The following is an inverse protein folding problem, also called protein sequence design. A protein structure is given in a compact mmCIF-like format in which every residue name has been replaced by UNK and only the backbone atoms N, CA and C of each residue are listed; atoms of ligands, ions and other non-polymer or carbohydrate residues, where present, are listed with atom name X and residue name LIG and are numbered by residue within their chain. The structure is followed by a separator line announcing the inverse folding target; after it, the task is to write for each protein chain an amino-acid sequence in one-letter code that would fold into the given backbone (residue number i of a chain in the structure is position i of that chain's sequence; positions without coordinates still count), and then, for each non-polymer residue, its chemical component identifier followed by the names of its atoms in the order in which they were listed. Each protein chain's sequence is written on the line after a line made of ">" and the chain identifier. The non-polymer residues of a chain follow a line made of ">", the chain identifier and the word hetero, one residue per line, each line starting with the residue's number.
data_IF_050810169835
#
_entry.id   IF_050810169835
#
_cell.length_a   1.000
_cell.length_b   1.000
_cell.length_c   1.000
_cell.angle_alpha   90.00
_cell.angle_beta   90.00
_cell.angle_gamma   90.00
#
_symmetry.space_group_name_H-M   'P 1'
#
loop_
_entity.id
_entity.type
_entity.pdbx_description
1 polymer ?
#
# COMPACT_ATOMS: atom_id res chain seq x y z
N UNK A 1 -18.91 15.80 -1.15
CA UNK A 1 -17.72 15.08 -1.14
C UNK A 1 -16.64 15.26 -1.02
N UNK A 2 -15.65 15.56 -0.60
CA UNK A 2 -14.26 15.58 -0.51
C UNK A 2 -13.31 14.47 -0.15
N UNK A 3 -12.52 14.43 -1.10
CA UNK A 3 -11.27 12.92 -0.64
C UNK A 3 -10.26 14.03 0.22
N UNK A 4 -9.35 13.75 1.17
CA UNK A 4 -8.26 14.49 1.79
C UNK A 4 -7.24 13.08 1.86
N UNK A 5 -6.00 13.65 1.61
CA UNK A 5 -4.89 13.25 1.37
C UNK A 5 -3.41 13.88 1.94
N UNK A 6 -2.52 13.09 2.61
CA UNK A 6 -1.75 14.37 3.51
C UNK A 6 -0.19 13.11 3.41
N UNK A 7 0.74 13.74 2.63
CA UNK A 7 2.03 12.99 2.53
C UNK A 7 2.82 13.15 3.61
N UNK A 8 2.41 13.22 4.94
CA UNK A 8 3.29 12.87 6.37
C UNK A 8 2.51 11.99 6.79
N UNK A 9 3.45 10.77 7.29
CA UNK A 9 3.26 9.90 8.23
C UNK A 9 2.72 9.76 9.43
N UNK A 10 3.25 11.36 10.26
CA UNK A 10 2.26 11.38 11.53
C UNK A 10 1.58 12.22 11.41
N UNK A 11 1.18 12.74 10.35
CA UNK A 11 -0.29 12.98 10.60
C UNK A 11 -1.62 12.26 10.07
N UNK A 12 -1.50 11.27 9.51
CA UNK A 12 -2.28 9.69 9.52
C UNK A 12 -3.23 9.65 9.85
N UNK A 13 -3.10 9.45 11.27
CA UNK A 13 -4.06 8.89 12.58
C UNK A 13 -5.25 9.82 13.06
N UNK A 14 -4.68 11.09 12.69
CA UNK A 14 -5.36 12.60 12.98
C UNK A 14 -6.45 12.82 12.06
N UNK A 15 -5.80 12.83 10.96
CA UNK A 15 -6.76 12.55 9.45
C UNK A 15 -7.49 11.81 9.16
N UNK A 16 -7.33 10.67 9.57
CA UNK A 16 -8.30 9.45 9.81
C UNK A 16 -9.34 9.73 10.62
N UNK A 17 -9.25 10.03 11.94
CA UNK A 17 -9.78 10.59 12.85
C UNK A 17 -10.91 11.34 12.41
N UNK A 18 -10.40 12.95 12.01
CA UNK A 18 -10.99 13.66 11.42
C UNK A 18 -12.03 13.04 10.53
N UNK A 19 -11.54 12.84 9.64
CA UNK A 19 -12.30 11.46 8.60
C UNK A 19 -13.50 10.82 9.13
N UNK A 20 -13.15 10.23 9.81
CA UNK A 20 -14.34 9.62 10.87
C UNK A 20 -15.46 10.04 11.21
N UNK A 21 -15.21 10.87 11.92
CA UNK A 21 -15.97 11.99 12.00
C UNK A 21 -17.21 13.40 11.28
N UNK A 22 -16.39 13.27 10.51
CA UNK A 22 -17.14 14.21 9.14
C UNK A 22 -17.42 12.56 7.96
N UNK A 23 -19.20 13.08 8.00
CA UNK A 23 -19.71 12.02 6.90
C UNK A 23 -19.33 12.27 5.53
N UNK A 24 -19.23 13.19 5.41
CA UNK A 24 -18.96 13.78 3.59
C UNK A 24 -18.00 13.41 3.51
N UNK A 25 -15.94 13.47 4.34
CA UNK A 25 -14.70 13.51 4.07
C UNK A 25 -15.03 11.90 3.77
N UNK A 26 -13.64 11.77 2.95
CA UNK A 26 -13.19 10.64 2.54
C UNK A 26 -11.27 10.55 2.26
N UNK A 27 -11.13 9.17 3.21
CA UNK A 27 -9.71 8.89 3.20
C UNK A 27 -9.15 7.83 2.10
N UNK A 28 -8.66 8.50 1.04
CA UNK A 28 -8.58 7.09 0.03
C UNK A 28 -7.08 6.40 -0.04
N UNK A 29 -5.99 6.64 0.70
CA UNK A 29 -5.27 6.17 1.11
C UNK A 29 -3.68 6.57 2.13
N UNK A 30 -3.79 6.11 2.93
CA UNK A 30 -2.23 6.77 3.90
C UNK A 30 -1.14 6.52 2.62
N UNK A 31 0.27 7.96 2.91
CA UNK A 31 1.27 8.45 1.97
C UNK A 31 1.84 6.74 2.29
N UNK A 32 1.89 5.58 2.52
CA UNK A 32 2.56 4.91 2.70
C UNK A 32 1.15 3.87 2.55
N UNK A 33 0.17 3.48 1.48
CA UNK A 33 -1.04 2.31 1.71
C UNK A 33 -0.56 0.86 1.97
N UNK A 34 -1.18 0.71 3.29
CA UNK A 34 -0.85 -0.57 3.89
C UNK A 34 -2.16 -0.67 4.94
N UNK A 35 -2.42 -1.85 5.61
CA UNK A 35 -3.17 -1.92 6.89
C UNK A 35 -2.90 -1.85 7.70
N UNK A 36 -1.41 -1.69 8.34
CA UNK A 36 -1.03 -1.39 9.25
C UNK A 36 -0.35 0.09 9.28
N UNK A 37 -0.83 0.55 8.47
CA UNK A 37 -0.45 2.32 8.45
C UNK A 37 -1.75 3.26 8.86
N UNK A 38 -1.19 3.86 10.25
CA UNK A 38 -2.21 4.20 10.81
C UNK A 38 -3.73 3.85 11.24
N UNK A 39 -4.42 3.16 10.59
CA UNK A 39 -5.36 2.28 10.85
C UNK A 39 -5.49 1.82 12.42
N UNK A 40 -4.19 0.97 12.74
CA UNK A 40 -3.97 0.65 13.90
C UNK A 40 -4.36 1.75 15.29
N UNK A 41 -3.60 2.68 14.79
CA UNK A 41 -3.51 4.15 16.08
C UNK A 41 -4.46 4.74 16.24
N UNK A 42 -5.83 4.77 15.01
CA UNK A 42 -7.18 5.06 14.69
C UNK A 42 -7.65 4.58 15.79
N UNK A 43 -7.84 3.59 15.09
CA UNK A 43 -9.26 2.48 15.62
C UNK A 43 -9.11 1.59 16.33
N UNK A 44 -8.27 1.65 17.20
CA UNK A 44 -7.39 1.20 18.61
C UNK A 44 -6.89 -0.36 18.09
N UNK A 45 -6.55 -0.87 17.17
CA UNK A 45 -6.44 -1.99 16.56
C UNK A 45 -5.02 -2.81 17.20
N UNK A 46 -4.65 -3.69 17.79
CA UNK A 46 -3.19 -4.21 17.53
C UNK A 46 -3.13 -5.33 16.48
N UNK A 47 -2.13 -4.91 15.68
CA UNK A 47 -1.68 -5.32 14.35
C UNK A 47 -0.58 -5.65 14.03
N UNK A 48 -0.17 -6.95 14.01
CA UNK A 48 1.61 -6.82 14.15
C UNK A 48 1.72 -6.92 12.29
N UNK A 49 3.05 -6.20 12.30
CA UNK A 49 3.39 -5.68 10.89
C UNK A 49 3.73 -6.87 10.15
N UNK A 50 3.58 -7.80 9.09
CA UNK A 50 3.66 -9.04 8.70
C UNK A 50 3.12 -10.16 9.22
N UNK A 51 2.25 -10.40 9.79
CA UNK A 51 0.66 -10.93 10.12
C UNK A 51 -0.11 -11.13 8.89
N UNK A 52 -1.23 -11.49 9.31
CA UNK A 52 -1.68 -12.02 8.31
C UNK A 52 -2.83 -10.69 7.50
N UNK A 53 -2.76 -10.20 6.23
CA UNK A 53 -2.99 -9.11 5.93
C UNK A 53 -4.65 -9.22 5.92
N UNK A 54 -4.89 -10.00 5.30
CA UNK A 54 -6.83 -10.21 5.46
C UNK A 54 -7.18 -10.15 6.30
N UNK A 55 -6.22 -10.82 7.48
CA UNK A 55 -7.38 -10.51 9.06
C UNK A 55 -7.01 -9.21 9.36
N UNK A 56 -5.95 -8.17 9.02
CA UNK A 56 -5.72 -7.04 9.53
C UNK A 56 -7.14 -6.16 8.65
N UNK A 57 -6.99 -6.33 7.19
CA UNK A 57 -8.52 -5.45 6.67
C UNK A 57 -9.46 -6.11 7.10
N UNK A 58 -9.65 -7.32 7.38
CA UNK A 58 -11.11 -7.33 7.79
C UNK A 58 -11.49 -6.89 9.31
N UNK A 59 -10.51 -6.94 10.07
CA UNK A 59 -10.50 -6.35 11.54
C UNK A 59 -10.40 -4.97 11.31
N UNK A 60 -10.33 -3.91 10.71
CA UNK A 60 -10.21 -2.68 10.11
C UNK A 60 -11.47 -2.58 9.11
N UNK A 61 -12.04 -3.35 8.74
CA UNK A 61 -13.63 -2.71 8.07
C UNK A 61 -14.79 -3.11 9.23
N UNK A 62 -14.52 -4.37 10.40
CA UNK A 62 -15.51 -4.19 11.32
C UNK A 62 -15.19 -3.28 11.86
N UNK A 63 -14.24 -2.16 12.33
CA UNK A 63 -14.28 -1.12 13.28
C UNK A 63 -14.70 -0.19 12.32
N UNK A 64 -14.53 -0.32 10.85
CA UNK A 64 -14.82 1.08 10.25
C UNK A 64 -16.44 0.90 10.11
N UNK A 65 -17.31 0.01 10.34
CA UNK A 65 -18.40 -0.54 10.23
C UNK A 65 -19.04 0.13 11.77
N UNK A 66 -18.70 0.15 12.91
CA UNK A 66 -18.78 0.10 14.04
C UNK A 66 -19.41 2.01 13.98
N UNK A 67 -18.48 2.82 13.25
CA UNK A 67 -17.99 4.23 12.86
C UNK A 67 -19.14 4.79 11.34
N UNK A 68 -20.00 3.61 10.90
CA UNK A 68 -20.68 3.91 9.68
C UNK A 68 -19.65 4.55 8.54
N UNK A 69 -18.55 4.10 8.07
CA UNK A 69 -17.59 4.51 7.73
C UNK A 69 -16.68 3.41 6.54
N UNK A 70 -16.99 2.18 6.43
CA UNK A 70 -16.82 1.30 5.51
C UNK A 70 -16.79 1.69 3.98
N UNK A 71 -17.33 2.46 3.12
CA UNK A 71 -17.20 3.04 2.22
C UNK A 71 -16.16 4.49 1.97
N UNK A 72 -15.65 4.69 2.74
CA UNK A 72 -15.12 5.87 2.99
C UNK A 72 -13.80 6.24 3.66
N UNK A 73 -13.37 5.13 3.66
CA UNK A 73 -11.88 4.58 3.88
C UNK A 73 -11.40 3.76 2.37
N UNK A 74 -10.06 4.00 2.46
CA UNK A 74 -9.05 3.03 1.17
C UNK A 74 -7.37 2.89 1.75
N UNK A 75 -7.07 1.93 1.37
CA UNK A 75 -5.69 1.28 1.15
C UNK A 75 -5.28 0.46 0.14
N UNK A 76 -4.25 0.32 0.73
CA UNK A 76 -3.32 -1.01 -0.66
C UNK A 76 -3.37 -2.26 0.89
N UNK A 77 -4.05 -3.67 0.39
CA UNK A 77 -4.19 -4.81 0.27
C UNK A 77 -2.86 -5.04 1.38
N UNK A 78 -1.34 -4.72 0.58
CA UNK A 78 -0.27 -4.97 1.44
C UNK A 78 0.46 -4.28 1.78
N UNK A 79 1.29 -4.50 2.30
CA UNK A 79 2.50 -3.08 3.00
C UNK A 79 3.29 -3.32 1.95
N UNK A 80 3.41 -2.85 0.46
CA UNK A 80 4.15 -2.93 -0.61
C UNK A 80 5.31 -2.02 -0.12
N UNK A 81 5.54 -0.71 0.37
CA UNK A 81 6.71 -0.28 0.52
C UNK A 81 7.60 -1.22 1.83
N UNK A 82 7.54 -2.28 2.63
CA UNK A 82 8.55 -2.96 2.94
C UNK A 82 8.64 -3.90 1.72
N UNK A 83 7.55 -4.66 1.15
CA UNK A 83 8.14 -5.67 0.65
C UNK A 83 8.86 -5.70 -0.50
N UNK A 84 9.13 -4.37 -1.17
CA UNK A 84 9.41 -3.76 -2.35
C UNK A 84 11.12 -3.78 -2.25
N UNK A 85 11.36 -3.43 -0.62
CA UNK A 85 13.28 -3.61 -0.03
C UNK A 85 13.11 -4.86 -0.19
N UNK A 86 12.56 -5.93 -0.08
CA UNK A 86 12.96 -7.44 0.23
C UNK A 86 13.13 -8.05 -0.73
N UNK A 87 12.11 -7.27 -2.15
CA UNK A 87 12.28 -8.16 -3.50
C UNK A 87 13.76 -7.35 -3.84
N UNK A 88 14.28 -6.05 -3.45
CA UNK A 88 14.88 -5.54 -4.07
C UNK A 88 16.44 -6.33 -3.75
N UNK A 89 16.40 -6.75 -2.27
CA UNK A 89 17.59 -7.45 -1.71
C UNK A 89 17.44 -9.06 -2.50
N UNK A 90 16.53 -9.31 -2.40
CA UNK A 90 16.27 -10.95 -3.63
C UNK A 90 17.11 -10.78 -4.64
N UNK A 91 16.30 -9.44 -5.69
CA UNK A 91 17.07 -9.22 -6.81
C UNK A 91 18.55 -8.91 -6.84
N UNK A 92 18.99 -8.86 -5.85
CA UNK A 92 20.45 -7.98 -5.93
C UNK A 92 21.36 -9.52 -5.49
N UNK A 93 20.99 -10.35 -4.98
CA UNK A 93 21.63 -11.54 -4.48
C UNK A 93 21.55 -12.13 -5.82
N UNK A 94 20.00 -12.34 -6.76
CA UNK A 94 20.29 -13.50 -7.79
C UNK A 94 21.04 -12.62 -8.65
N UNK A 95 21.52 -11.42 -8.92
CA UNK A 95 22.37 -10.64 -9.76
C UNK A 95 24.05 -10.80 -9.44
N UNK A 96 24.21 -11.48 -8.31
CA UNK A 96 25.51 -11.68 -7.43
C UNK A 96 25.64 -13.02 -7.78
N UNK A 97 24.35 -13.99 -7.57
CA UNK A 97 24.54 -14.95 -7.75
C UNK A 97 24.56 -15.86 -9.30
N UNK A 98 24.29 -15.10 -10.17
CA UNK A 98 24.66 -15.10 -11.53
C UNK A 98 23.47 -15.32 -11.96
N UNK A 99 22.08 -15.44 -11.37
CA UNK A 99 20.82 -16.17 -11.72
C UNK A 99 20.05 -15.28 -12.80
N UNK A 100 20.48 -13.81 -12.25
CA UNK A 100 19.85 -12.48 -13.59
C UNK A 100 21.20 -12.28 -13.44
N UNK A 101 21.45 -11.47 -15.10
CA UNK A 101 22.45 -10.86 -15.31
C UNK A 101 22.26 -9.63 -16.02
N UNK A 102 21.15 -8.67 -15.82
CA UNK A 102 21.14 -7.39 -16.30
C UNK A 102 20.93 -6.90 -14.54
N UNK A 103 21.41 -5.88 -14.47
CA UNK A 103 21.37 -5.00 -13.22
C UNK A 103 20.28 -4.18 -13.52
N UNK A 104 18.92 -4.16 -14.18
CA UNK A 104 17.94 -3.76 -14.59
C UNK A 104 17.21 -4.39 -15.24
N UNK A 105 16.42 -5.46 -14.95
CA UNK A 105 15.76 -6.49 -15.48
C UNK A 105 14.05 -5.59 -15.01
N UNK A 106 13.59 -5.11 -15.20
CA UNK A 106 12.30 -4.80 -14.91
C UNK A 106 11.06 -5.97 -14.96
N UNK A 107 11.32 -7.01 -16.10
CA UNK A 107 10.28 -8.04 -15.81
C UNK A 107 10.23 -8.79 -15.06
N UNK A 108 11.64 -9.04 -14.56
CA UNK A 108 12.29 -10.19 -13.48
C UNK A 108 11.47 -9.82 -11.93
N UNK A 109 12.51 -8.17 -11.93
CA UNK A 109 12.02 -7.13 -11.14
C UNK A 109 10.02 -7.57 -10.37
N UNK A 110 9.52 -7.42 -11.75
CA UNK A 110 7.95 -7.71 -11.87
C UNK A 110 7.24 -8.72 -10.74
N UNK A 111 7.98 -9.78 -12.20
CA UNK A 111 7.48 -11.36 -11.56
C UNK A 111 7.92 -11.36 -10.10
N UNK A 112 8.96 -11.40 -9.25
CA UNK A 112 9.55 -11.19 -7.62
C UNK A 112 8.30 -10.32 -6.99
N UNK A 113 7.81 -9.57 -7.75
CA UNK A 113 7.38 -8.85 -6.34
C UNK A 113 5.84 -9.09 -6.75
N UNK A 114 5.18 -9.68 -8.17
CA UNK A 114 3.76 -10.59 -7.99
C UNK A 114 3.70 -11.59 -7.54
N UNK A 115 4.77 -12.12 -7.11
CA UNK A 115 5.05 -13.82 -6.54
C UNK A 115 4.33 -13.05 -5.09
N UNK A 116 5.14 -12.47 -3.94
CA UNK A 116 5.01 -11.83 -3.11
C UNK A 116 3.78 -10.95 -2.93
N UNK A 117 3.48 -9.94 -3.89
CA UNK A 117 1.81 -9.59 -3.76
C UNK A 117 1.15 -9.58 -4.98
N UNK A 118 0.47 -10.34 -5.38
CA UNK A 118 -0.44 -10.71 -6.52
C UNK A 118 -1.54 -9.67 -6.52
N UNK A 119 -1.19 -9.01 -7.60
CA UNK A 119 -1.93 -7.28 -8.17
C UNK A 119 -1.11 -6.27 -8.57
N UNK A 120 -0.19 -6.79 -8.12
CA UNK A 120 0.68 -5.78 -7.54
C UNK A 120 1.33 -5.39 -9.71
N UNK A 121 1.30 -4.14 -9.56
CA UNK A 121 2.39 -3.85 -10.98
C UNK A 121 3.51 -2.93 -11.10
N UNK A 122 4.49 -2.98 -11.70
CA UNK A 122 5.61 -2.11 -12.04
C UNK A 122 5.38 -1.68 -13.29
N UNK A 123 5.40 -0.30 -13.13
CA UNK A 123 5.60 0.23 -14.43
C UNK A 123 6.77 1.36 -14.42
N UNK A 124 7.29 1.46 -15.77
CA UNK A 124 8.66 2.80 -15.64
C UNK A 124 8.01 4.08 -15.26
N UNK A 125 9.03 4.88 -14.84
CA UNK A 125 8.44 5.91 -14.31
C UNK A 125 8.98 7.00 -15.69
N UNK A 126 7.77 7.77 -15.77
CA UNK A 126 8.37 8.91 -17.34
C UNK A 126 7.49 10.19 -16.09
N UNK A 127 8.63 11.37 -16.41
CA UNK A 127 8.10 12.64 -15.82
C UNK A 127 7.40 13.45 -16.27
N UNK A 128 6.60 14.79 -15.95
CA UNK A 128 5.58 15.46 -16.86
C UNK A 128 6.49 16.49 -17.59
N UNK A 129 7.82 16.21 -18.01
CA UNK A 129 8.11 15.99 -19.48
C UNK A 129 7.95 15.08 -20.40
N UNK A 130 7.57 14.00 -19.93
CA UNK A 130 7.87 13.06 -20.65
C UNK A 130 9.35 12.04 -20.99
N UNK A 131 9.88 12.42 -20.09
CA UNK A 131 11.38 11.58 -19.77
C UNK A 131 11.43 10.00 -19.33
N UNK A 132 11.07 9.32 -19.92
CA UNK A 132 11.21 7.70 -19.25
C UNK A 132 12.43 7.45 -18.58
N UNK A 133 12.40 6.90 -17.45
CA UNK A 133 13.45 6.32 -17.12
C UNK A 133 13.13 5.32 -16.91
N UNK A 134 14.41 4.29 -17.35
CA UNK A 134 14.37 2.84 -17.64
C UNK A 134 14.81 2.29 -16.41
N UNK A 135 15.37 2.90 -15.31
CA UNK A 135 15.94 1.92 -14.22
C UNK A 135 15.35 2.84 -13.32
N UNK A 136 14.15 3.42 -12.96
CA UNK A 136 13.10 4.10 -11.76
C UNK A 136 11.47 3.26 -11.97
N UNK A 137 11.02 2.72 -11.38
CA UNK A 137 10.04 2.06 -11.47
C UNK A 137 9.18 2.23 -10.62
N UNK A 138 7.27 2.86 -10.93
CA UNK A 138 6.36 2.97 -10.07
C UNK A 138 5.62 1.52 -9.84
N UNK A 139 5.28 1.51 -8.86
CA UNK A 139 4.20 0.16 -7.89
C UNK A 139 2.82 0.75 -8.14
N UNK A 140 2.13 0.14 -8.06
CA UNK A 140 0.67 0.00 -8.16
C UNK A 140 -0.18 -1.46 -8.13
N UNK A 141 -0.57 -0.75 -6.98
CA UNK A 141 -1.97 -2.05 -6.33
C UNK A 141 -2.92 -1.78 -6.48
N UNK A 142 -3.71 -2.24 -6.62
CA UNK A 142 -5.51 -1.87 -6.60
C UNK A 142 -5.87 -0.98 -5.63
N UNK A 143 -6.55 -0.45 -4.99
CA UNK A 143 -7.24 0.01 -3.80
C UNK A 143 -8.18 -1.22 -3.13
N UNK A 144 -8.42 -0.91 -1.84
CA UNK A 144 -9.13 -1.77 -1.17
C UNK A 144 -10.58 -1.12 -0.65
N UNK A 145 -11.69 -2.22 -1.18
CA UNK A 145 -13.00 -1.92 -0.84
C UNK A 145 -13.11 -2.14 0.22
N UNK A 146 -12.97 -2.00 1.46
CA UNK A 146 -13.41 -2.41 2.90
C UNK A 146 -14.82 -2.98 3.24
N UNK A 147 -15.58 -3.28 1.71
CA UNK A 147 -16.94 -4.02 1.90
C UNK A 147 -16.78 -5.08 1.88
N UNK A 148 -15.45 -5.68 0.74
CA UNK A 148 -15.38 -6.66 0.50
C UNK A 148 -14.79 -8.02 1.90
N UNK A 149 -14.25 -6.98 2.76
CA UNK A 149 -13.84 -7.51 3.97
C UNK A 149 -14.75 -7.85 5.37
N UNK A 150 -16.17 -7.76 5.13
CA UNK A 150 -17.33 -7.88 6.15
C UNK A 150 -17.56 -9.03 6.25
#
# INVERSE_FOLDING_TARGET
>A
KVAFFTTNCGMQPSLQAAVLDEPNAYYPQPCCPSPYHAFPATLGLELEIGGDDEEALHQIALKLQEHDAVGRFSTWAHPVAMTIIEVGVEYAKAYIDGDVTVKNDGEKLAAMLEEKVPGAKIETYTDDEGTTFDNYYTILLAPVDFNDYL
#
